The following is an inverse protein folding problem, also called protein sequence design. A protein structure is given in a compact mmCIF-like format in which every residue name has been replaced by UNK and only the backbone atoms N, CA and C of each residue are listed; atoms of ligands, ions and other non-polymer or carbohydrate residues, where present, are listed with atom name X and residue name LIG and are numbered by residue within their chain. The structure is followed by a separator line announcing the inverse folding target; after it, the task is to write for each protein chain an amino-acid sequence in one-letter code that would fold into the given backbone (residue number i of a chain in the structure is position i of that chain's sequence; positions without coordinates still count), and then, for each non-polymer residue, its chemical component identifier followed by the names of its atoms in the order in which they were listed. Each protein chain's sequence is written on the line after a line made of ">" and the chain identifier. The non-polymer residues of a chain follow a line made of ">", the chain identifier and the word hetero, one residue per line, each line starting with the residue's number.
data_IF_045777075523
#
_entry.id   IF_045777075523
#
_cell.length_a   1.000
_cell.length_b   1.000
_cell.length_c   1.000
_cell.angle_alpha   90.00
_cell.angle_beta   90.00
_cell.angle_gamma   90.00
#
_symmetry.space_group_name_H-M   'P 1'
#
loop_
_entity.id
_entity.type
_entity.pdbx_description
1 polymer ?
#
# COMPACT_ATOMS: atom_id res chain seq x y z
N UNK A 1 19.20 -44.45 51.50
CA UNK A 1 19.70 -42.79 51.17
C UNK A 1 19.38 -42.06 50.16
N UNK A 2 18.46 -41.28 50.14
CA UNK A 2 18.36 -40.73 49.19
C UNK A 2 19.18 -39.11 48.56
N UNK A 3 19.28 -38.96 47.23
CA UNK A 3 19.99 -37.78 46.77
C UNK A 3 18.84 -36.71 47.05
N UNK A 4 19.96 -35.84 47.13
CA UNK A 4 18.78 -34.45 47.26
C UNK A 4 18.90 -33.69 45.79
N UNK A 5 17.69 -32.90 45.78
CA UNK A 5 17.41 -31.98 44.36
C UNK A 5 16.86 -30.85 44.70
N UNK A 6 18.28 -29.83 44.39
CA UNK A 6 18.60 -28.61 44.35
C UNK A 6 17.12 -27.76 43.68
N UNK A 7 16.55 -27.21 44.77
CA UNK A 7 15.00 -26.00 44.81
C UNK A 7 15.98 -24.71 44.18
N UNK A 8 15.93 -24.10 42.85
CA UNK A 8 16.30 -23.03 42.41
C UNK A 8 15.00 -21.85 42.67
N UNK A 9 15.62 -21.02 43.50
CA UNK A 9 14.79 -19.81 44.02
C UNK A 9 14.51 -19.00 42.88
N UNK A 10 13.57 -18.58 42.19
CA UNK A 10 13.28 -17.69 41.06
C UNK A 10 12.85 -16.14 42.15
N UNK A 11 13.93 -15.39 41.84
CA UNK A 11 13.63 -13.61 42.40
C UNK A 11 12.44 -13.27 41.64
N UNK A 12 11.40 -13.36 42.54
CA UNK A 12 10.16 -12.20 42.09
C UNK A 12 10.76 -10.52 42.45
N UNK A 13 10.98 -9.45 41.22
CA UNK A 13 10.94 -8.31 41.58
C UNK A 13 9.51 -8.13 42.03
N UNK A 14 9.07 -7.36 42.67
CA UNK A 14 7.90 -6.75 42.89
C UNK A 14 7.72 -5.08 43.19
N UNK A 15 7.59 -4.93 42.21
CA UNK A 15 7.63 -3.35 41.54
C UNK A 15 6.27 -2.61 42.45
N UNK A 16 6.87 -1.68 43.32
CA UNK A 16 6.24 -0.44 44.13
C UNK A 16 5.87 0.46 43.98
N UNK A 17 4.27 0.52 44.17
CA UNK A 17 3.85 1.98 44.36
C UNK A 17 4.30 3.77 43.83
N UNK A 18 3.27 4.14 43.05
CA UNK A 18 3.41 5.24 42.59
C UNK A 18 2.54 6.11 43.61
N UNK A 19 3.70 7.13 44.07
CA UNK A 19 2.93 8.46 44.85
C UNK A 19 2.37 8.94 44.05
N UNK A 20 1.42 9.55 44.92
CA UNK A 20 0.67 10.65 43.94
C UNK A 20 0.96 11.96 44.60
N UNK A 21 1.92 12.90 43.44
CA UNK A 21 2.28 14.41 44.04
C UNK A 21 1.16 15.20 43.71
N UNK A 22 1.13 16.44 44.97
CA UNK A 22 0.20 17.49 45.45
C UNK A 22 1.31 18.52 44.42
N UNK A 23 0.61 18.90 42.89
CA UNK A 23 1.05 20.31 42.73
C UNK A 23 0.21 20.55 41.36
N UNK A 24 -1.33 20.90 41.48
CA UNK A 24 -2.30 21.47 40.92
C UNK A 24 -3.25 22.40 41.28
N UNK A 25 -2.04 23.81 41.36
CA UNK A 25 -3.15 25.03 41.80
C UNK A 25 -2.31 26.20 41.49
N UNK A 26 -1.10 25.83 40.71
CA UNK A 26 -0.28 27.24 40.46
C UNK A 26 0.32 27.49 39.14
N UNK A 27 -0.28 26.04 38.09
CA UNK A 27 -0.38 26.47 36.74
C UNK A 27 -1.24 26.78 35.88
N UNK A 28 -2.49 27.32 36.48
CA UNK A 28 -3.38 27.55 35.95
C UNK A 28 -3.25 29.22 34.99
N UNK A 29 -2.58 29.51 36.49
CA UNK A 29 -2.57 31.24 36.30
C UNK A 29 -1.55 31.29 34.84
N UNK A 30 -0.42 30.75 34.75
CA UNK A 30 0.58 30.39 33.77
C UNK A 30 0.02 30.64 32.54
N UNK A 31 -0.75 29.64 32.35
CA UNK A 31 -1.39 28.91 30.86
C UNK A 31 -2.16 30.04 30.43
N UNK A 32 -2.52 30.82 31.30
CA UNK A 32 -4.04 32.08 30.93
C UNK A 32 -3.31 33.02 30.25
N UNK A 33 -2.25 33.38 31.21
CA UNK A 33 -1.17 34.80 30.49
C UNK A 33 -0.32 33.86 29.16
N UNK A 34 0.07 32.77 29.16
CA UNK A 34 0.51 32.60 27.97
C UNK A 34 -0.66 32.67 26.76
N UNK A 35 -2.02 32.29 27.12
CA UNK A 35 -2.58 32.75 25.94
C UNK A 35 -3.10 33.52 25.65
N UNK A 36 -3.43 34.66 26.18
CA UNK A 36 -3.91 36.01 26.22
C UNK A 36 -2.04 36.63 25.55
N UNK A 37 -1.16 36.60 25.90
CA UNK A 37 0.15 36.95 24.96
C UNK A 37 -0.09 36.68 23.57
N UNK A 38 -0.46 35.09 22.96
CA UNK A 38 -0.56 34.89 21.60
C UNK A 38 -1.94 35.11 20.92
N UNK A 39 -3.07 35.24 21.45
CA UNK A 39 -4.07 36.32 21.11
C UNK A 39 -3.40 37.57 20.76
N UNK A 40 -3.03 38.75 21.58
CA UNK A 40 -2.58 39.61 21.15
C UNK A 40 -1.59 39.59 20.60
N UNK A 41 -0.45 38.60 19.79
CA UNK A 41 0.72 38.48 18.68
C UNK A 41 -0.07 38.48 17.67
N UNK A 42 -1.35 37.58 17.58
CA UNK A 42 -2.07 37.24 16.23
C UNK A 42 -2.81 38.34 15.99
N UNK A 43 -3.28 38.98 16.61
CA UNK A 43 -4.11 40.26 16.92
C UNK A 43 -3.22 41.91 16.06
N UNK A 44 -1.61 41.55 16.28
CA UNK A 44 -0.76 42.55 15.48
C UNK A 44 -0.15 41.70 14.42
N UNK A 45 -0.29 40.65 14.13
CA UNK A 45 -0.03 39.84 13.04
C UNK A 45 -1.15 40.32 11.94
N UNK A 46 -2.17 40.27 12.20
CA UNK A 46 -3.60 40.34 11.50
C UNK A 46 -3.75 41.92 11.08
N UNK A 47 -3.17 42.82 11.64
CA UNK A 47 -2.85 44.33 11.74
C UNK A 47 -1.92 44.72 10.77
N UNK A 48 -0.92 44.09 10.60
CA UNK A 48 0.20 44.29 9.49
C UNK A 48 -0.19 43.81 7.75
N UNK A 49 -0.73 42.47 8.06
CA UNK A 49 -1.14 42.29 6.95
C UNK A 49 -2.49 43.04 5.99
N UNK A 50 -2.93 43.58 7.54
CA UNK A 50 -4.11 44.21 6.12
C UNK A 50 -3.39 45.58 5.42
N UNK A 51 -2.54 45.78 6.34
CA UNK A 51 -1.80 46.81 5.67
C UNK A 51 -0.41 46.92 4.34
N UNK A 52 -0.25 45.63 4.54
CA UNK A 52 0.11 45.22 3.24
C UNK A 52 -0.52 44.82 1.80
N UNK A 53 -1.76 44.24 2.29
CA UNK A 53 -2.65 44.39 1.46
C UNK A 53 -3.43 45.74 0.43
N UNK A 54 -3.22 46.79 1.24
CA UNK A 54 -3.55 48.06 0.72
C UNK A 54 -2.37 48.69 -0.13
N UNK A 55 -1.28 48.14 0.08
CA UNK A 55 -0.02 48.99 -0.30
C UNK A 55 0.13 48.23 -1.90
N UNK A 56 -0.22 47.24 -1.97
CA UNK A 56 -0.64 46.49 -3.40
C UNK A 56 -1.20 46.68 -4.43
N UNK A 57 -2.53 47.54 -4.08
CA UNK A 57 -3.83 47.65 -4.67
C UNK A 57 -3.67 49.42 -5.28
N UNK A 58 -2.91 49.81 -4.68
CA UNK A 58 -1.90 51.16 -5.89
C UNK A 58 -1.05 50.69 -6.89
N UNK A 59 -0.79 49.64 -6.69
CA UNK A 59 0.31 49.71 -8.19
C UNK A 59 -0.32 49.05 -9.02
N UNK A 60 -1.69 48.40 -9.24
CA UNK A 60 -2.46 48.03 -10.40
C UNK A 60 -2.65 49.15 -11.06
N UNK A 61 -2.86 50.04 -10.71
CA UNK A 61 -4.08 51.20 -11.58
C UNK A 61 -3.15 52.21 -12.55
N UNK A 62 -1.40 51.85 -12.81
CA UNK A 62 -0.49 52.65 -13.31
C UNK A 62 -0.13 52.24 -14.62
N UNK A 63 -0.47 50.59 -14.71
CA UNK A 63 0.27 49.58 -16.10
C UNK A 63 -1.13 49.35 -16.94
N UNK A 64 -2.49 49.80 -16.73
CA UNK A 64 -3.15 49.47 -18.14
C UNK A 64 -3.80 51.14 -18.83
N UNK A 65 -2.95 51.86 -18.83
CA UNK A 65 -2.64 53.18 -19.86
C UNK A 65 -1.92 52.75 -21.18
N UNK A 66 -1.22 51.95 -21.57
CA UNK A 66 0.11 51.64 -22.97
C UNK A 66 -0.13 50.43 -22.85
N UNK A 67 -0.67 49.35 -23.85
CA UNK A 67 -0.97 50.08 -25.14
C UNK A 67 -1.76 49.21 -26.09
N UNK A 68 -3.07 49.82 -26.45
CA UNK A 68 -3.76 49.29 -27.59
C UNK A 68 -3.88 50.03 -28.52
N UNK A 69 -2.61 49.95 -29.71
CA UNK A 69 -2.54 50.41 -31.30
C UNK A 69 -2.00 49.35 -31.78
N UNK A 70 -2.26 48.09 -32.47
CA UNK A 70 -2.32 47.92 -34.03
C UNK A 70 -2.23 46.73 -34.35
N UNK A 71 -3.25 47.02 -35.08
CA UNK A 71 -3.58 45.88 -36.64
C UNK A 71 -2.83 44.68 -36.47
N UNK A 72 -3.80 43.49 -36.69
CA UNK A 72 -4.47 43.03 -37.83
C UNK A 72 -3.49 43.23 -39.22
N UNK A 73 -3.03 41.33 -39.94
CA UNK A 73 -3.31 41.44 -40.92
C UNK A 73 -2.34 39.98 -40.90
N UNK A 74 -3.15 39.18 -42.34
CA UNK A 74 -3.11 37.95 -43.28
C UNK A 74 -3.30 36.33 -42.71
N UNK A 75 -4.53 36.23 -43.17
CA UNK A 75 -4.40 34.32 -43.63
C UNK A 75 -3.64 33.62 -44.73
N UNK A 76 -3.51 32.67 -44.58
CA UNK A 76 -2.97 31.58 -45.47
C UNK A 76 -1.78 31.27 -46.41
N UNK A 77 -1.74 30.05 -46.16
CA UNK A 77 -1.78 29.11 -46.96
C UNK A 77 -0.97 27.73 -46.19
N UNK A 78 -1.76 26.51 -47.55
CA UNK A 78 -0.93 25.16 -47.31
C UNK A 78 0.05 24.98 -47.73
N UNK A 79 0.89 24.02 -47.07
CA UNK A 79 1.40 23.00 -48.17
C UNK A 79 1.70 21.54 -47.23
N UNK A 80 1.34 20.47 -47.94
CA UNK A 80 1.51 18.90 -48.02
C UNK A 80 3.17 18.68 -48.14
N UNK A 81 3.40 17.68 -47.39
CA UNK A 81 5.09 16.78 -48.02
C UNK A 81 4.60 15.07 -47.02
N UNK A 82 4.29 14.67 -47.92
CA UNK A 82 4.38 12.80 -47.60
C UNK A 82 5.89 12.48 -48.24
N UNK A 83 6.19 11.38 -47.35
CA UNK A 83 7.65 10.90 -48.27
C UNK A 83 8.12 9.97 -46.61
N UNK A 84 7.60 8.94 -46.38
CA UNK A 84 8.62 7.17 -47.20
C UNK A 84 9.93 7.54 -46.56
N UNK A 85 10.43 6.93 -45.74
CA UNK A 85 10.76 5.75 -45.99
C UNK A 85 11.35 4.41 -44.85
N UNK A 86 11.00 3.19 -45.69
CA UNK A 86 10.88 1.66 -44.92
C UNK A 86 12.49 1.32 -44.58
N UNK A 87 12.39 0.30 -44.33
CA UNK A 87 13.97 -0.66 -43.95
C UNK A 87 14.82 0.24 -43.46
N UNK A 88 15.91 -0.63 -41.69
CA UNK A 88 15.86 -1.78 -41.94
C UNK A 88 15.33 -2.80 -40.40
N UNK A 89 15.31 -3.84 -41.05
CA UNK A 89 14.86 -4.95 -39.81
C UNK A 89 16.51 -5.15 -39.71
N UNK A 90 16.48 -5.30 -38.94
CA UNK A 90 17.69 -6.30 -37.89
C UNK A 90 16.76 -7.06 -36.32
N UNK A 91 16.67 -8.63 -36.80
CA UNK A 91 16.75 -9.23 -35.91
C UNK A 91 17.21 -9.29 -34.21
N UNK A 92 16.17 -9.10 -33.67
CA UNK A 92 17.01 -9.67 -32.50
C UNK A 92 15.97 -10.32 -31.96
N UNK A 93 16.59 -11.76 -31.79
CA UNK A 93 15.75 -13.04 -30.83
C UNK A 93 15.23 -12.31 -29.95
N UNK A 94 14.29 -12.13 -29.24
CA UNK A 94 14.03 -12.24 -28.12
C UNK A 94 13.69 -13.38 -27.67
N UNK A 95 14.76 -13.74 -26.59
CA UNK A 95 15.04 -15.13 -26.35
C UNK A 95 13.37 -15.01 -25.46
N UNK A 96 12.57 -15.48 -25.65
CA UNK A 96 11.54 -16.36 -24.83
C UNK A 96 12.23 -16.57 -23.78
N UNK A 97 11.76 -16.67 -22.14
CA UNK A 97 11.99 -16.86 -21.36
C UNK A 97 11.04 -18.55 -21.26
N UNK A 98 11.62 -19.68 -20.48
CA UNK A 98 10.88 -20.88 -20.80
C UNK A 98 9.65 -20.44 -20.08
N UNK A 99 8.61 -20.79 -20.81
CA UNK A 99 7.24 -21.28 -20.06
C UNK A 99 7.59 -22.00 -18.78
N UNK A 100 7.58 -21.85 -17.86
CA UNK A 100 7.51 -22.90 -16.76
C UNK A 100 6.71 -23.36 -16.11
N UNK A 101 6.09 -24.55 -16.46
CA UNK A 101 5.27 -25.37 -15.72
C UNK A 101 5.27 -25.40 -14.29
N UNK A 102 4.40 -24.55 -14.15
CA UNK A 102 4.17 -24.45 -12.37
C UNK A 102 3.54 -25.36 -12.09
N UNK A 103 4.05 -26.18 -11.70
CA UNK A 103 3.30 -27.35 -10.91
C UNK A 103 2.77 -27.19 -8.92
N UNK A 104 0.96 -26.92 -9.46
CA UNK A 104 0.46 -26.06 -8.87
C UNK A 104 -0.66 -26.91 -7.41
N UNK A 105 0.72 -27.70 -7.14
CA UNK A 105 0.11 -29.01 -6.28
C UNK A 105 0.41 -28.04 -4.53
N UNK A 106 0.09 -27.25 -4.27
CA UNK A 106 0.35 -26.20 -3.12
C UNK A 106 0.12 -25.01 -2.81
N UNK A 107 -1.15 -24.90 -2.93
CA UNK A 107 -2.11 -23.49 -3.09
C UNK A 107 -3.26 -23.77 -1.90
N UNK A 108 -3.67 -22.76 -1.31
CA UNK A 108 -4.53 -23.12 -0.68
C UNK A 108 -6.03 -23.55 -1.13
N UNK A 109 -6.04 -24.78 -0.52
CA UNK A 109 -7.13 -25.50 -1.44
C UNK A 109 -8.60 -25.76 -1.09
N UNK A 110 -8.58 -24.50 0.11
CA UNK A 110 -9.95 -24.53 0.37
C UNK A 110 -10.78 -23.87 -0.56
N UNK A 111 -10.17 -22.47 -1.64
CA UNK A 111 -10.05 -22.00 -2.37
C UNK A 111 -10.40 -22.61 -3.26
N UNK A 112 -9.38 -23.22 -4.24
CA UNK A 112 -9.51 -24.45 -5.17
C UNK A 112 -11.18 -24.96 -5.17
N UNK A 113 -11.58 -25.48 -3.65
CA UNK A 113 -12.21 -26.19 -4.04
C UNK A 113 -13.82 -25.57 -3.95
N UNK A 114 -13.47 -24.62 -3.28
CA UNK A 114 -14.96 -23.11 -3.23
C UNK A 114 -15.69 -22.72 -4.60
N UNK A 115 -13.58 -22.45 -5.24
CA UNK A 115 -14.40 -22.43 -6.72
C UNK A 115 -15.05 -23.49 -7.41
N UNK A 116 -14.34 -24.29 -7.06
CA UNK A 116 -15.45 -25.84 -8.24
C UNK A 116 -16.42 -25.77 -7.67
N UNK A 117 -16.97 -25.63 -6.40
CA UNK A 117 -18.06 -26.00 -6.12
C UNK A 117 -19.37 -24.91 -6.58
N UNK A 118 -18.59 -23.60 -6.81
CA UNK A 118 -19.25 -21.97 -7.62
C UNK A 118 -19.06 -22.84 -9.02
N UNK A 119 -18.41 -22.81 -9.50
CA UNK A 119 -18.23 -24.03 -11.27
C UNK A 119 -19.02 -24.58 -11.54
N UNK A 120 -19.82 -25.51 -10.66
CA UNK A 120 -20.33 -26.76 -10.44
C UNK A 120 -22.24 -26.12 -10.30
N UNK A 121 -22.49 -24.87 -9.41
CA UNK A 121 -23.49 -24.68 -9.57
C UNK A 121 -23.57 -23.21 -10.76
N UNK A 122 -25.01 -22.34 -10.04
CA UNK A 122 -25.19 -21.44 -11.09
C UNK A 122 -23.82 -20.17 -11.07
N UNK A 123 -23.76 -19.68 -11.90
CA UNK A 123 -22.79 -19.03 -11.98
C UNK A 123 -22.85 -17.58 -13.40
N UNK A 124 -22.40 -16.48 -13.58
CA UNK A 124 -21.66 -16.09 -14.68
C UNK A 124 -20.35 -16.03 -14.33
N UNK A 125 -20.00 -16.25 -15.63
CA UNK A 125 -18.35 -15.81 -16.31
C UNK A 125 -18.38 -14.71 -16.86
N UNK A 126 -17.87 -13.88 -15.78
CA UNK A 126 -17.17 -12.26 -16.66
C UNK A 126 -15.52 -12.44 -16.85
N UNK A 127 -15.21 -13.05 -16.71
CA UNK A 127 -14.18 -13.09 -17.43
C UNK A 127 -12.72 -14.50 -17.25
N UNK A 128 -12.77 -15.18 -17.76
CA UNK A 128 -11.86 -16.19 -17.66
C UNK A 128 -10.48 -16.33 -18.80
N UNK A 129 -9.08 -16.24 -18.23
CA UNK A 129 -8.12 -16.19 -19.66
C UNK A 129 -6.64 -16.55 -18.44
N UNK A 130 -6.16 -17.68 -19.79
CA UNK A 130 -4.50 -17.81 -19.27
C UNK A 130 -3.96 -17.07 -19.19
N UNK A 131 -3.40 -15.78 -18.86
CA UNK A 131 -2.24 -15.13 -19.26
C UNK A 131 -0.80 -16.24 -19.34
N UNK A 132 -0.11 -15.50 -19.82
CA UNK A 132 1.61 -16.23 -19.36
C UNK A 132 2.04 -16.43 -18.05
N UNK A 133 1.74 -15.73 -17.25
CA UNK A 133 1.81 -15.60 -16.02
C UNK A 133 0.96 -16.70 -15.06
N UNK A 134 -0.37 -16.60 -15.65
CA UNK A 134 -1.40 -16.97 -14.50
C UNK A 134 -3.07 -17.59 -14.95
N UNK A 135 -3.72 -18.23 -14.73
CA UNK A 135 -5.41 -18.64 -14.58
C UNK A 135 -6.04 -17.25 -14.12
N UNK A 136 -6.65 -16.20 -14.72
CA UNK A 136 -7.70 -15.40 -14.08
C UNK A 136 -8.85 -15.75 -14.48
N UNK A 137 -9.46 -15.80 -13.55
CA UNK A 137 -10.92 -16.44 -13.50
C UNK A 137 -11.99 -15.18 -12.56
N UNK A 138 -12.75 -14.34 -13.14
CA UNK A 138 -13.71 -13.52 -12.64
C UNK A 138 -14.85 -14.22 -12.83
N UNK A 139 -16.29 -14.25 -11.91
CA UNK A 139 -16.91 -14.83 -12.37
C UNK A 139 -17.94 -13.80 -11.00
N UNK A 140 -19.37 -13.90 -11.10
CA UNK A 140 -20.61 -13.69 -10.62
C UNK A 140 -21.20 -14.74 -10.24
N UNK A 141 -21.39 -14.44 -8.68
CA UNK A 141 -22.61 -15.30 -8.29
C UNK A 141 -23.78 -14.71 -6.99
N UNK A 142 -24.19 -14.35 -5.98
CA UNK A 142 -24.27 -13.23 -5.11
C UNK A 142 -23.56 -11.50 -5.40
N UNK A 143 -22.12 -12.28 -5.40
CA UNK A 143 -21.24 -11.08 -5.70
C UNK A 143 -20.28 -10.94 -6.98
N UNK A 144 -19.52 -10.06 -6.90
CA UNK A 144 -18.31 -10.58 -7.82
C UNK A 144 -17.07 -11.14 -7.24
N UNK A 145 -16.09 -12.30 -7.68
CA UNK A 145 -15.39 -12.76 -7.20
C UNK A 145 -13.64 -12.53 -8.41
N UNK A 146 -13.24 -12.72 -8.05
CA UNK A 146 -11.65 -12.73 -8.82
C UNK A 146 -11.15 -14.06 -7.92
N UNK A 147 -10.05 -14.88 -8.91
CA UNK A 147 -9.47 -15.71 -8.78
C UNK A 147 -8.19 -15.76 -9.39
N UNK A 148 -7.42 -15.96 -9.06
CA UNK A 148 -5.88 -16.27 -9.70
C UNK A 148 -4.84 -17.59 -9.34
N UNK A 149 -5.10 -18.54 -10.09
CA UNK A 149 -4.53 -19.63 -10.06
C UNK A 149 -5.37 -20.26 -8.93
N UNK A 150 -6.71 -20.13 -8.98
CA UNK A 150 -7.92 -20.87 -8.09
C UNK A 150 -7.58 -20.49 -6.65
N UNK A 151 -6.77 -19.52 -6.47
CA UNK A 151 -6.79 -18.78 -4.85
C UNK A 151 -7.65 -17.75 -5.12
N UNK A 152 -8.51 -17.14 -4.06
CA UNK A 152 -9.47 -15.87 -4.15
C UNK A 152 -8.92 -15.18 -3.85
N UNK A 153 -8.76 -13.52 -4.88
CA UNK A 153 -8.16 -12.69 -4.81
C UNK A 153 -9.01 -11.79 -3.89
N UNK A 154 -10.43 -11.98 -4.09
CA UNK A 154 -11.46 -11.05 -3.82
C UNK A 154 -12.86 -11.47 -3.76
N UNK A 155 -13.58 -11.23 -2.23
CA UNK A 155 -15.28 -10.77 -2.75
C UNK A 155 -15.44 -9.15 -2.76
N UNK A 156 -16.58 -9.20 -3.54
CA UNK A 156 -17.01 -7.55 -3.59
C UNK A 156 -18.03 -7.46 -2.12
N UNK A 157 -18.31 -8.46 -1.54
CA UNK A 157 -18.44 -8.32 0.13
C UNK A 157 -18.02 -7.86 0.69
N UNK A 158 -16.87 -7.81 0.97
CA UNK A 158 -15.31 -7.53 1.77
C UNK A 158 -14.18 -7.08 1.26
N UNK A 159 -14.09 -6.93 -0.01
CA UNK A 159 -12.35 -6.35 -0.53
C UNK A 159 -12.26 -5.00 -0.18
N UNK A 160 -13.42 -4.55 0.30
CA UNK A 160 -13.13 -2.91 0.83
C UNK A 160 -12.58 -3.22 2.37
N UNK A 161 -12.83 -4.18 3.21
CA UNK A 161 -12.03 -4.34 4.45
C UNK A 161 -10.82 -4.41 4.01
N UNK A 162 -10.46 -4.88 3.16
CA UNK A 162 -9.09 -5.17 2.62
C UNK A 162 -8.13 -4.30 2.39
N UNK A 163 -8.82 -3.06 1.48
CA UNK A 163 -8.21 -2.37 0.68
C UNK A 163 -7.85 -1.08 1.24
N UNK A 164 -9.11 -0.84 2.44
CA UNK A 164 -9.11 0.35 3.19
C UNK A 164 -7.93 -0.20 4.56
N UNK A 165 -8.14 -1.29 4.79
CA UNK A 165 -6.90 -1.81 5.29
C UNK A 165 -5.19 -1.42 5.14
N UNK A 166 -5.71 -1.78 3.59
CA UNK A 166 -4.01 -1.39 3.01
C UNK A 166 -3.87 -0.11 2.62
N UNK A 167 -4.78 0.42 2.72
CA UNK A 167 -4.44 2.18 2.35
C UNK A 167 -3.95 2.71 3.20
N UNK A 168 -5.36 2.85 3.82
CA UNK A 168 -5.78 4.04 4.96
C UNK A 168 -4.60 4.21 6.41
N UNK A 169 -4.33 3.43 6.56
CA UNK A 169 -2.92 3.26 7.87
C UNK A 169 -1.97 3.73 7.39
N UNK A 170 -1.60 3.56 5.72
CA UNK A 170 -0.08 3.93 6.01
C UNK A 170 -0.24 5.41 5.48
N UNK A 171 -1.37 5.82 4.49
CA UNK A 171 -2.10 7.26 3.95
C UNK A 171 -2.12 7.81 5.23
N UNK A 172 -2.75 7.66 6.58
CA UNK A 172 -2.76 8.14 7.57
C UNK A 172 -1.24 8.73 8.41
N UNK A 173 -0.32 7.93 8.08
CA UNK A 173 1.26 8.28 8.70
C UNK A 173 2.23 9.35 8.06
N UNK A 174 1.51 9.53 6.50
CA UNK A 174 2.37 10.29 5.78
C UNK A 174 1.44 11.50 5.43
N UNK A 175 2.52 12.61 5.65
CA UNK A 175 1.36 13.80 5.42
C UNK A 175 1.91 14.30 4.37
N UNK A 176 0.27 14.77 3.83
CA UNK A 176 0.12 15.34 2.27
C UNK A 176 1.01 14.69 1.13
N UNK A 177 0.79 13.00 1.35
CA UNK A 177 1.24 12.26 0.13
C UNK A 177 0.63 12.74 -0.94
N UNK A 178 1.93 13.22 -1.98
CA UNK A 178 1.53 13.53 -3.48
C UNK A 178 1.71 12.60 -4.19
N UNK A 179 3.33 11.70 -4.51
CA UNK A 179 3.63 10.63 -5.28
C UNK A 179 3.39 8.99 -4.48
N UNK A 180 2.52 8.43 -5.27
CA UNK A 180 2.10 7.16 -4.75
C UNK A 180 2.49 5.89 -5.63
N UNK A 181 3.57 5.26 -5.32
CA UNK A 181 3.65 3.73 -5.87
C UNK A 181 2.80 2.42 -5.69
N UNK A 182 2.07 1.91 -6.16
CA UNK A 182 1.63 0.78 -6.09
C UNK A 182 2.24 -0.67 -6.73
N UNK A 183 2.53 -1.76 -6.16
CA UNK A 183 2.98 -2.71 -6.89
C UNK A 183 1.96 -3.81 -6.59
N UNK A 184 1.42 -4.43 -7.92
CA UNK A 184 0.76 -4.97 -7.96
C UNK A 184 -0.58 -4.53 -7.62
N UNK A 185 -1.54 -4.61 -7.39
CA UNK A 185 -3.22 -4.43 -7.18
C UNK A 185 -3.63 -4.17 -8.64
N UNK A 186 -3.12 -5.16 -9.86
CA UNK A 186 -3.82 -4.91 -11.13
C UNK A 186 -5.20 -4.81 -11.30
N UNK A 187 -6.31 -5.29 -9.98
CA UNK A 187 -7.42 -4.82 -9.96
C UNK A 187 -8.05 -4.07 -9.94
N UNK A 188 -7.19 -2.79 -9.46
CA UNK A 188 -7.56 -1.12 -9.05
C UNK A 188 -8.15 -0.97 -8.03
N UNK A 189 -8.45 -2.06 -7.20
CA UNK A 189 -9.25 -1.92 -6.12
C UNK A 189 -8.67 -0.75 -4.92
N UNK A 190 -7.26 -1.10 -4.44
CA UNK A 190 -6.28 -0.42 -3.99
C UNK A 190 -5.96 1.05 -4.52
N UNK A 191 -5.72 0.93 -5.84
CA UNK A 191 -6.03 2.83 -6.61
C UNK A 191 -7.04 3.57 -6.48
N UNK A 192 -8.42 2.70 -6.13
CA UNK A 192 -9.57 3.47 -5.94
C UNK A 192 -9.77 4.20 -4.75
N UNK A 193 -8.57 3.48 -3.61
CA UNK A 193 -8.75 3.97 -2.44
C UNK A 193 -7.91 4.98 -1.96
N UNK A 194 -6.20 4.96 -2.86
CA UNK A 194 -5.57 5.81 -2.98
C UNK A 194 -5.84 7.30 -3.79
N UNK A 195 -7.06 7.15 -4.42
CA UNK A 195 -7.56 8.02 -5.23
C UNK A 195 -8.48 9.06 -4.58
N UNK A 196 -9.16 8.67 -3.42
CA UNK A 196 -9.83 9.27 -2.46
C UNK A 196 -8.91 10.49 -1.63
N UNK A 197 -7.64 10.43 -1.63
CA UNK A 197 -6.82 11.35 -1.60
C UNK A 197 -6.64 12.89 -2.35
N UNK A 198 -7.14 13.76 -2.26
CA UNK A 198 -7.14 14.90 -3.08
C UNK A 198 -5.41 15.66 -3.43
N UNK A 199 -4.88 15.47 -1.72
CA UNK A 199 -3.54 15.55 -2.38
C UNK A 199 -2.67 14.78 -3.34
N UNK A 200 -2.68 13.69 -3.30
CA UNK A 200 -2.18 12.64 -4.26
C UNK A 200 -2.44 13.14 -6.04
N UNK A 201 -1.13 13.30 -6.28
CA UNK A 201 -1.13 14.14 -7.54
C UNK A 201 -0.79 13.07 -8.42
N UNK A 202 -0.29 11.93 -8.35
CA UNK A 202 0.32 11.39 -9.33
C UNK A 202 0.33 9.49 -8.50
N UNK A 203 -0.07 8.74 -9.46
CA UNK A 203 0.03 7.34 -9.40
C UNK A 203 0.70 6.60 -9.79
N UNK A 204 1.93 5.85 -9.88
CA UNK A 204 2.42 4.89 -11.11
C UNK A 204 1.45 3.56 -10.11
N UNK A 205 1.03 2.53 -11.01
CA UNK A 205 0.62 1.07 -10.79
C UNK A 205 1.17 0.49 -11.90
N UNK A 206 2.18 -0.81 -11.03
CA UNK A 206 2.75 -1.56 -11.66
C UNK A 206 2.68 -3.08 -11.64
N UNK A 207 1.86 -3.73 -12.85
CA UNK A 207 1.45 -4.67 -12.57
C UNK A 207 2.44 -5.76 -13.62
N UNK A 208 2.65 -6.97 -13.46
CA UNK A 208 3.46 -7.67 -14.22
C UNK A 208 2.11 -8.12 -15.41
N UNK A 209 1.21 -8.71 -15.32
CA UNK A 209 -0.07 -9.12 -15.71
C UNK A 209 -0.87 -8.04 -16.98
N UNK A 210 -0.77 -7.75 -17.77
CA UNK A 210 -1.51 -6.65 -18.48
C UNK A 210 -2.55 -7.09 -19.10
N UNK A 211 -2.82 -8.52 -18.75
CA UNK A 211 -4.54 -9.23 -18.67
C UNK A 211 -5.30 -8.91 -17.35
N UNK A 212 -4.61 -8.46 -16.45
CA UNK A 212 -5.20 -8.07 -14.96
C UNK A 212 -5.31 -6.80 -15.35
N UNK A 213 -4.51 -6.13 -15.75
CA UNK A 213 -4.66 -4.71 -15.89
C UNK A 213 -5.88 -3.89 -16.79
N UNK A 214 -6.42 -4.68 -18.38
CA UNK A 214 -6.95 -4.98 -19.52
C UNK A 214 -8.01 -5.36 -18.72
N UNK A 215 -8.12 -6.21 -17.86
CA UNK A 215 -9.74 -7.14 -16.83
C UNK A 215 -10.38 -6.03 -16.30
N UNK A 216 -9.55 -5.37 -16.01
CA UNK A 216 -9.72 -4.00 -14.75
C UNK A 216 -10.11 -2.90 -15.39
N UNK A 217 -9.88 -2.79 -16.86
CA UNK A 217 -10.36 -1.44 -17.25
C UNK A 217 -11.56 -2.18 -18.49
N UNK A 218 -11.95 -2.86 -18.76
CA UNK A 218 -12.92 -3.09 -19.64
C UNK A 218 -14.33 -3.97 -19.06
N UNK A 219 -13.98 -4.93 -18.05
CA UNK A 219 -15.18 -5.63 -17.67
C UNK A 219 -15.77 -4.85 -16.79
N UNK A 220 -17.14 -4.29 -17.17
CA UNK A 220 -18.25 -3.55 -16.36
C UNK A 220 -17.97 -3.86 -15.12
N UNK A 221 -18.44 -5.45 -14.54
CA UNK A 221 -18.14 -4.90 -12.98
C UNK A 221 -17.17 -4.89 -12.37
N UNK A 222 -16.20 -5.01 -12.79
CA UNK A 222 -14.80 -4.86 -12.34
C UNK A 222 -14.79 -3.22 -12.25
N UNK A 223 -14.91 -2.43 -13.32
CA UNK A 223 -14.85 -1.20 -13.89
C UNK A 223 -15.78 -0.71 -12.68
N UNK A 224 -16.81 -0.85 -12.54
CA UNK A 224 -17.61 -0.63 -11.30
C UNK A 224 -17.30 -0.70 -10.31
N UNK A 225 -16.66 -1.80 -9.62
CA UNK A 225 -16.12 -2.12 -8.22
C UNK A 225 -14.93 -0.99 -7.75
N UNK A 226 -13.61 -0.75 -8.37
CA UNK A 226 -12.80 0.34 -8.57
C UNK A 226 -13.01 1.53 -9.15
N UNK A 227 -14.37 2.04 -9.22
CA UNK A 227 -15.09 2.70 -9.52
C UNK A 227 -14.46 3.97 -10.48
N UNK A 228 -14.08 2.87 -11.62
CA UNK A 228 -13.28 3.63 -12.93
C UNK A 228 -11.75 4.02 -12.51
N UNK A 229 -11.41 4.05 -11.30
CA UNK A 229 -9.80 3.96 -10.87
C UNK A 229 -9.17 4.34 -12.33
N UNK A 230 -9.16 3.71 -12.62
CA UNK A 230 -7.84 3.70 -14.07
C UNK A 230 -7.64 4.49 -15.13
N UNK A 231 -9.12 5.11 -15.15
CA UNK A 231 -9.46 6.62 -16.16
C UNK A 231 -8.91 8.16 -15.50
N UNK A 232 -8.90 7.96 -14.16
CA UNK A 232 -8.50 9.16 -13.41
C UNK A 232 -7.12 9.83 -13.70
N UNK A 233 -6.66 10.62 -14.25
CA UNK A 233 -5.57 11.46 -14.77
C UNK A 233 -4.51 11.65 -13.89
N UNK A 234 -4.89 11.29 -12.98
CA UNK A 234 -3.07 10.95 -12.10
C UNK A 234 -2.97 9.76 -12.23
N UNK A 235 -3.38 8.89 -13.07
CA UNK A 235 -2.77 7.32 -12.84
C UNK A 235 -2.20 6.87 -14.16
N UNK A 236 -0.82 6.43 -13.78
CA UNK A 236 -0.07 5.54 -15.07
C UNK A 236 0.26 4.52 -14.98
N UNK A 237 -0.17 3.63 -15.50
CA UNK A 237 -0.27 1.89 -15.35
C UNK A 237 0.57 1.44 -16.16
N UNK A 238 1.54 0.64 -15.58
CA UNK A 238 2.75 0.20 -16.10
C UNK A 238 2.70 -1.41 -16.16
N UNK A 239 2.76 -1.94 -17.28
CA UNK A 239 2.91 -3.57 -17.44
C UNK A 239 4.36 -3.86 -17.77
N UNK A 240 4.65 -3.96 -16.43
CA UNK A 240 6.24 -4.87 -16.42
C UNK A 240 6.54 -5.66 -14.42
N UNK A 241 7.47 -5.94 -14.95
CA UNK A 241 7.93 -6.77 -13.97
C UNK A 241 8.38 -5.40 -12.79
N UNK A 242 7.88 -5.61 -11.30
CA UNK A 242 8.28 -4.78 -10.32
C UNK A 242 9.69 -4.38 -10.05
N UNK A 243 10.47 -5.73 -10.03
CA UNK A 243 11.97 -5.44 -10.00
C UNK A 243 12.75 -4.64 -11.05
N UNK A 244 12.01 -5.06 -12.31
CA UNK A 244 12.53 -4.27 -13.68
C UNK A 244 11.88 -2.46 -13.16
N UNK A 245 11.04 -2.42 -13.21
CA UNK A 245 10.46 -0.55 -12.63
C UNK A 245 11.21 -0.22 -11.44
N UNK A 246 11.64 -1.02 -10.66
CA UNK A 246 12.50 -0.53 -9.29
C UNK A 246 14.09 -0.50 -9.61
N UNK A 247 14.20 -1.08 -11.18
CA UNK A 247 15.80 -0.88 -11.59
C UNK A 247 16.27 0.22 -12.37
N UNK A 248 14.93 0.91 -12.62
CA UNK A 248 14.61 2.18 -13.81
C UNK A 248 15.04 3.45 -12.46
N UNK A 249 15.73 4.72 -13.39
CA UNK A 249 15.42 5.92 -13.02
C UNK A 249 14.20 6.40 -12.73
N UNK A 250 13.62 6.95 -11.24
CA UNK A 250 12.22 7.26 -11.16
C UNK A 250 12.68 8.60 -10.23
N UNK A 251 11.56 9.42 -9.73
CA UNK A 251 11.26 10.03 -9.12
C UNK A 251 11.04 9.46 -7.48
N UNK A 252 11.73 9.59 -6.63
CA UNK A 252 10.97 9.47 -5.12
C UNK A 252 9.54 9.47 -4.74
N UNK A 253 8.95 8.71 -4.01
CA UNK A 253 7.65 8.48 -3.48
C UNK A 253 7.38 8.74 -2.07
N UNK A 254 6.07 9.15 -1.78
CA UNK A 254 5.62 9.68 -0.49
C UNK A 254 4.98 7.68 0.58
N UNK A 255 4.65 7.42 -0.36
CA UNK A 255 3.81 6.17 -0.05
C UNK A 255 3.79 5.04 -1.71
N UNK A 256 4.49 3.79 -0.86
CA UNK A 256 4.68 2.74 -1.42
C UNK A 256 3.49 1.89 -1.16
N UNK A 257 2.90 1.44 -1.73
CA UNK A 257 1.56 -0.04 -1.20
C UNK A 257 2.41 -1.30 -2.35
N UNK A 258 2.57 -2.25 -1.29
CA UNK A 258 2.97 -3.59 -1.97
C UNK A 258 1.97 -4.33 -1.73
N UNK A 259 1.47 -5.14 -3.26
CA UNK A 259 -0.24 -6.15 -2.73
C UNK A 259 0.51 -7.12 -4.02
N UNK A 260 1.24 -7.70 -3.27
CA UNK A 260 1.91 -8.52 -4.15
C UNK A 260 0.93 -10.22 -3.67
N UNK A 261 0.64 -11.48 -5.11
CA UNK A 261 0.45 -12.33 -4.27
C UNK A 261 1.57 -12.85 -3.26
N UNK A 262 0.66 -13.67 -2.20
CA UNK A 262 1.32 -14.43 -1.38
C UNK A 262 2.79 -15.44 -1.74
N UNK A 263 3.77 -15.30 -0.96
CA UNK A 263 5.26 -16.34 -1.48
C UNK A 263 4.75 -17.79 -1.68
N UNK A 264 3.64 -18.40 -2.36
CA UNK A 264 3.37 -20.15 -2.59
C UNK A 264 4.19 -20.43 -3.02
N UNK A 265 5.48 -19.62 -4.10
CA UNK A 265 6.46 -20.45 -5.18
C UNK A 265 7.50 -19.43 -4.52
N UNK A 266 8.84 -20.48 -5.09
CA UNK A 266 9.99 -19.68 -5.14
C UNK A 266 10.09 -18.56 -5.48
N UNK A 267 9.27 -18.05 -6.66
CA UNK A 267 9.59 -17.34 -7.96
C UNK A 267 8.84 -15.99 -6.79
N UNK A 268 7.50 -16.15 -6.45
CA UNK A 268 6.67 -15.10 -5.22
C UNK A 268 7.75 -15.17 -4.28
N UNK A 269 8.31 -15.81 -3.66
CA UNK A 269 9.15 -15.80 -2.99
C UNK A 269 10.74 -14.78 -2.65
N UNK A 270 10.98 -14.56 -4.10
CA UNK A 270 11.53 -13.34 -4.82
C UNK A 270 11.51 -11.81 -4.27
N UNK A 271 10.06 -12.05 -4.10
CA UNK A 271 9.19 -10.82 -4.00
C UNK A 271 8.87 -10.06 -2.97
N UNK A 272 9.53 -10.69 -1.70
CA UNK A 272 9.36 -10.17 0.03
C UNK A 272 10.96 -10.66 0.13
N UNK A 273 12.16 -10.39 -0.64
CA UNK A 273 13.09 -10.56 0.19
C UNK A 273 14.04 -9.17 0.77
N UNK A 274 14.93 -9.65 1.81
CA UNK A 274 15.77 -8.32 2.36
C UNK A 274 16.23 -7.07 0.97
N UNK A 275 16.54 -8.03 -0.01
CA UNK A 275 17.15 -7.17 -0.69
C UNK A 275 15.79 -5.97 -1.82
N UNK A 276 15.29 -6.66 -2.01
CA UNK A 276 14.24 -6.17 -2.57
C UNK A 276 13.46 -5.16 -1.51
N UNK A 277 13.54 -5.31 -0.43
CA UNK A 277 13.08 -4.21 0.81
C UNK A 277 14.03 -3.09 0.91
N UNK A 278 15.23 -3.33 0.59
CA UNK A 278 15.89 -2.83 0.94
C UNK A 278 15.78 -1.84 -0.35
N UNK A 279 15.96 -1.98 -1.47
CA UNK A 279 15.86 -1.44 -3.11
C UNK A 279 14.72 -0.88 -2.65
N UNK A 280 13.41 -1.07 -2.44
CA UNK A 280 11.89 -0.49 -2.23
C UNK A 280 12.27 0.95 -1.28
N UNK A 281 12.93 0.81 -0.17
CA UNK A 281 13.27 2.14 0.66
C UNK A 281 14.04 3.03 -0.43
N UNK A 282 15.48 2.86 -1.15
CA UNK A 282 15.66 3.61 -1.99
C UNK A 282 14.81 4.66 -2.44
N UNK A 283 13.76 4.30 -2.85
CA UNK A 283 12.33 4.43 -3.64
C UNK A 283 11.43 5.56 -3.26
N UNK A 284 11.48 5.49 -1.30
CA UNK A 284 11.22 6.45 -0.55
C UNK A 284 11.79 8.01 -0.77
N UNK A 285 11.12 9.28 -0.36
CA UNK A 285 11.49 9.73 0.42
C UNK A 285 11.52 10.14 1.40
N UNK A 286 12.40 11.30 2.44
CA UNK A 286 13.07 10.93 3.85
C UNK A 286 11.77 11.02 4.66
N UNK A 287 10.66 11.36 4.63
CA UNK A 287 9.54 11.31 5.15
C UNK A 287 8.42 10.02 4.70
N UNK A 288 9.16 9.43 3.50
CA UNK A 288 8.00 7.81 3.29
C UNK A 288 8.02 7.25 3.53
N UNK A 289 6.98 6.44 3.66
CA UNK A 289 6.88 4.80 4.45
C UNK A 289 6.21 4.00 3.21
N UNK A 290 6.24 2.80 3.52
CA UNK A 290 5.42 1.63 2.58
C UNK A 290 4.31 0.52 3.59
N UNK A 291 3.58 0.12 3.40
CA UNK A 291 3.03 -1.18 3.68
C UNK A 291 2.87 -2.25 2.30
N UNK A 292 3.49 -3.02 3.09
CA UNK A 292 2.76 -4.61 2.26
C UNK A 292 1.80 -5.37 3.20
N UNK A 293 1.48 -6.14 2.41
CA UNK A 293 0.16 -7.00 2.62
C UNK A 293 1.27 -8.13 3.28
N UNK A 294 0.78 -9.44 3.95
CA UNK A 294 1.96 -10.29 4.45
C UNK A 294 0.86 -11.88 4.98
N UNK A 295 0.16 -11.81 4.87
CA UNK A 295 -0.69 -12.77 5.17
C UNK A 295 -1.31 -12.63 6.42
N UNK A 296 -2.13 -14.17 7.09
CA UNK A 296 -2.97 -14.29 8.34
C UNK A 296 -1.57 -14.38 9.49
N UNK A 297 -1.92 -13.65 10.13
CA UNK A 297 -0.92 -14.04 11.74
C UNK A 297 -1.43 -14.94 12.53
N UNK A 298 -2.49 -15.52 12.15
CA UNK A 298 -3.22 -16.74 12.48
C UNK A 298 -3.36 -17.92 12.34
N UNK A 299 -3.07 -17.91 10.57
CA UNK A 299 -3.25 -18.89 10.00
C UNK A 299 -1.97 -19.19 9.37
N UNK A 300 -1.10 -18.16 8.59
CA UNK A 300 0.20 -18.30 8.34
C UNK A 300 1.27 -17.59 9.28
N UNK A 301 1.55 -17.89 10.79
CA UNK A 301 1.92 -17.33 11.97
C UNK A 301 3.36 -16.74 11.50
N UNK A 302 4.05 -18.05 10.86
CA UNK A 302 5.52 -17.60 10.39
C UNK A 302 5.83 -17.16 8.75
N UNK A 303 5.15 -17.34 8.06
CA UNK A 303 4.82 -16.09 6.73
C UNK A 303 5.06 -14.49 7.16
N UNK A 304 3.84 -14.40 8.50
CA UNK A 304 3.61 -12.96 8.57
C UNK A 304 4.87 -12.13 9.48
N UNK A 305 5.08 -13.00 10.34
CA UNK A 305 6.35 -12.46 10.74
C UNK A 305 7.57 -12.75 10.13
N UNK A 306 7.85 -13.73 9.88
CA UNK A 306 9.32 -14.23 8.69
C UNK A 306 9.06 -12.88 7.72
N UNK A 307 8.00 -11.96 7.03
CA UNK A 307 7.93 -10.74 6.37
C UNK A 307 8.13 -9.28 6.95
N UNK A 308 7.68 -9.39 8.17
CA UNK A 308 8.69 -8.23 8.79
C UNK A 308 9.73 -8.15 9.69
N UNK A 309 10.33 -9.62 9.74
CA UNK A 309 11.81 -9.78 9.99
C UNK A 309 12.73 -9.26 9.09
N UNK A 310 12.36 -9.87 7.57
CA UNK A 310 12.83 -9.64 6.22
C UNK A 310 12.84 -8.24 6.14
N UNK A 311 11.94 -7.49 6.44
CA UNK A 311 11.49 -5.83 6.29
C UNK A 311 12.20 -5.28 7.35
N UNK A 312 12.61 -5.84 8.67
CA UNK A 312 13.68 -5.00 9.59
C UNK A 312 14.98 -5.64 9.38
N UNK A 313 15.20 -6.19 8.97
CA UNK A 313 16.94 -6.51 8.25
C UNK A 313 17.14 -6.09 7.04
N UNK A 314 16.08 -5.49 6.10
CA UNK A 314 16.59 -4.45 5.28
C UNK A 314 16.92 -2.78 5.72
N UNK A 315 17.47 -3.08 7.15
CA UNK A 315 17.19 -1.32 7.47
C UNK A 315 15.95 -0.53 7.94
N UNK A 316 15.17 -1.12 7.84
CA UNK A 316 13.64 -0.31 8.19
C UNK A 316 13.26 -0.76 9.49
N UNK A 317 12.35 0.68 9.60
CA UNK A 317 11.45 0.47 11.40
C UNK A 317 10.03 0.07 10.69
N UNK A 318 9.99 -1.34 11.32
CA UNK A 318 8.21 -1.71 11.02
C UNK A 318 7.21 -2.02 12.09
N UNK A 319 5.88 -1.41 11.54
CA UNK A 319 4.58 -1.79 12.51
C UNK A 319 3.75 -2.69 11.73
N UNK A 320 3.70 -3.71 12.79
CA UNK A 320 2.96 -4.74 12.09
C UNK A 320 1.19 -4.31 12.80
N UNK A 321 0.15 -4.78 11.81
CA UNK A 321 -1.26 -5.04 11.83
C UNK A 321 -1.69 -5.57 11.59
N UNK A 322 -3.34 -5.53 11.65
CA UNK A 322 -4.08 -6.48 11.21
C UNK A 322 -5.85 -6.33 11.01
N UNK A 323 -6.33 -7.32 10.23
CA UNK A 323 -7.50 -6.96 10.23
C UNK A 323 -8.47 -8.49 9.80
N UNK A 324 -10.18 -7.96 9.95
CA UNK A 324 -11.00 -9.44 9.77
C UNK A 324 -11.06 -9.20 8.19
N UNK A 325 -11.15 -10.03 7.18
CA UNK A 325 -11.38 -10.29 5.90
C UNK A 325 -12.15 -11.77 6.12
N UNK A 326 -13.51 -11.96 6.05
CA UNK A 326 -14.10 -13.13 6.29
C UNK A 326 -13.94 -13.94 4.70
N UNK A 327 -13.78 -13.10 3.79
CA UNK A 327 -13.58 -14.04 2.49
C UNK A 327 -12.07 -14.82 2.32
N UNK A 328 -10.72 -14.20 3.28
CA UNK A 328 -9.63 -14.98 3.22
C UNK A 328 -9.80 -15.71 4.77
N UNK A 329 -10.88 -16.35 5.17
CA UNK A 329 -10.76 -17.20 6.54
C UNK A 329 -11.16 -16.50 7.41
N UNK A 330 -10.21 -15.45 8.06
CA UNK A 330 -10.54 -14.82 9.34
C UNK A 330 -9.42 -13.36 9.42
N UNK A 331 -8.26 -13.78 9.48
CA UNK A 331 -7.33 -12.47 9.90
C UNK A 331 -6.86 -12.66 8.53
N UNK A 332 -6.05 -11.06 8.38
CA UNK A 332 -5.12 -10.76 7.93
C UNK A 332 -4.40 -9.54 7.93
N UNK A 333 -3.08 -10.18 7.63
CA UNK A 333 -2.18 -8.64 8.30
C UNK A 333 -0.95 -8.13 7.29
N UNK A 334 -0.32 -6.85 7.54
CA UNK A 334 0.20 -6.21 6.85
C UNK A 334 1.35 -5.20 7.54
N UNK A 335 2.19 -5.22 7.25
CA UNK A 335 3.30 -4.66 7.94
C UNK A 335 3.39 -2.87 7.19
N UNK A 336 3.94 -1.65 8.06
CA UNK A 336 3.73 -0.21 7.32
C UNK A 336 5.79 -0.68 8.05
N UNK A 337 6.20 -0.13 6.76
CA UNK A 337 7.51 0.15 7.35
C UNK A 337 8.56 1.38 6.53
N UNK A 338 9.22 1.95 7.06
CA UNK A 338 9.55 3.19 7.19
C UNK A 338 11.55 3.57 7.68
N UNK A 339 12.15 4.48 7.09
CA UNK A 339 13.66 4.71 7.09
C UNK A 339 13.86 5.51 8.63
N UNK A 340 13.05 5.49 9.07
CA UNK A 340 13.13 5.94 10.81
C UNK A 340 11.61 6.21 11.61
N UNK A 341 11.57 5.66 12.90
CA UNK A 341 10.99 5.72 13.70
C UNK A 341 9.85 6.81 13.44
N UNK A 342 10.40 7.76 13.77
CA UNK A 342 9.96 9.11 13.54
C UNK A 342 8.83 9.29 12.47
N UNK A 343 8.69 8.49 11.45
CA UNK A 343 7.53 8.93 10.58
C UNK A 343 6.81 7.77 10.80
N UNK A 344 7.12 6.45 11.88
CA UNK A 344 5.69 5.80 12.19
C UNK A 344 5.61 6.42 13.62
N UNK A 345 5.67 7.18 14.12
CA UNK A 345 5.45 7.44 15.17
C UNK A 345 4.67 9.19 14.92
N UNK A 346 5.22 9.62 13.62
CA UNK A 346 4.34 10.69 13.32
C UNK A 346 2.73 10.69 13.64
N UNK A 347 2.12 11.39 14.42
CA UNK A 347 0.55 11.69 14.54
C UNK A 347 -0.34 10.58 14.45
N UNK A 348 -0.69 10.09 15.71
CA UNK A 348 -2.70 9.79 15.27
C UNK A 348 -3.00 10.76 14.85
N UNK A 349 -2.89 11.06 13.04
CA UNK A 349 -4.10 12.05 12.74
C UNK A 349 -5.16 11.62 12.90
N UNK A 350 -6.01 12.43 13.76
CA UNK A 350 -7.13 12.33 13.46
C UNK A 350 -7.70 12.91 12.00
N UNK A 351 -8.20 11.75 11.36
CA UNK A 351 -8.07 11.71 9.55
C UNK A 351 -7.97 12.53 8.63
N UNK A 352 -6.96 12.07 8.10
CA UNK A 352 -6.48 13.44 7.24
C UNK A 352 -6.76 12.17 6.25
N UNK A 353 -8.55 11.67 5.94
CA UNK A 353 -8.81 10.92 4.48
C UNK A 353 -10.51 11.32 4.55
N UNK A 354 -10.76 11.10 3.34
CA UNK A 354 -12.50 10.39 3.25
C UNK A 354 -12.46 9.37 4.35
N UNK A 355 -13.60 9.21 5.05
CA UNK A 355 -13.89 8.48 6.17
C UNK A 355 -14.36 7.09 6.00
N UNK A 356 -13.28 6.12 6.01
CA UNK A 356 -13.49 5.03 5.62
C UNK A 356 -15.03 3.96 5.92
N UNK A 357 -15.54 3.44 5.31
CA UNK A 357 -16.70 2.79 5.74
C UNK A 357 -16.55 1.57 6.45
N UNK A 358 -15.59 0.89 6.41
CA UNK A 358 -15.55 -0.20 7.45
C UNK A 358 -14.56 -0.32 8.18
N UNK A 359 -13.48 0.63 7.99
CA UNK A 359 -12.32 0.66 8.98
C UNK A 359 -13.34 1.25 10.60
N UNK A 360 -12.37 0.95 11.64
CA UNK A 360 -12.71 1.34 13.36
C UNK A 360 -12.31 3.06 12.97
N UNK A 361 -13.16 3.84 13.32
CA UNK A 361 -12.76 5.45 13.93
C UNK A 361 -11.40 5.64 14.61
N UNK A 362 -10.72 4.87 15.20
CA UNK A 362 -9.58 4.71 15.75
C UNK A 362 -8.34 3.59 15.23
N UNK A 363 -7.58 3.50 14.53
CA UNK A 363 -7.07 2.87 13.85
C UNK A 363 -6.14 1.45 15.05
N UNK A 364 -5.96 2.40 16.01
CA UNK A 364 -4.96 2.01 17.20
C UNK A 364 -5.54 -0.05 17.78
N UNK A 365 -6.37 -0.03 17.24
CA UNK A 365 -6.96 -1.66 17.69
C UNK A 365 -6.09 -2.41 16.75
N UNK A 366 -6.32 -2.14 15.55
CA UNK A 366 -5.42 -2.88 13.88
C UNK A 366 -3.90 -3.44 14.70
N UNK A 367 -3.46 -2.88 15.44
CA UNK A 367 -2.06 -2.82 16.03
C UNK A 367 -1.84 -3.73 17.35
N UNK A 368 -3.01 -3.91 17.43
CA UNK A 368 -2.87 -5.19 18.66
C UNK A 368 -3.20 -6.30 18.70
N UNK A 369 -2.25 -7.22 19.21
CA UNK A 369 -2.12 -8.46 18.69
C UNK A 369 -2.22 -9.53 20.03
N UNK A 370 -2.62 -10.50 19.95
CA UNK A 370 -3.00 -11.36 21.00
C UNK A 370 -1.14 -11.95 21.75
N UNK A 371 -1.37 -12.65 22.74
CA UNK A 371 -0.13 -12.89 23.22
C UNK A 371 0.70 -13.84 22.59
N UNK A 372 -0.49 -15.14 22.26
CA UNK A 372 0.00 -15.92 21.31
C UNK A 372 0.06 -16.08 19.81
N UNK A 373 -0.19 -14.78 19.23
CA UNK A 373 0.45 -14.20 17.92
C UNK A 373 1.59 -13.48 17.99
N UNK A 374 1.87 -12.58 19.40
CA UNK A 374 3.59 -12.59 19.10
C UNK A 374 4.25 -13.23 19.66
N UNK A 375 4.42 -14.28 20.75
CA UNK A 375 5.12 -15.67 20.93
C UNK A 375 5.80 -15.91 19.25
N UNK A 376 4.97 -15.90 18.28
CA UNK A 376 5.59 -16.55 17.04
C UNK A 376 6.16 -15.76 16.41
N UNK A 377 6.73 -14.44 16.55
CA UNK A 377 7.73 -13.57 16.26
C UNK A 377 8.72 -13.93 16.38
N UNK A 378 9.06 -14.58 17.19
CA UNK A 378 10.49 -15.08 17.84
C UNK A 378 10.96 -16.53 17.19
N UNK A 379 10.37 -16.60 16.07
CA UNK A 379 10.02 -17.74 15.37
C UNK A 379 10.23 -17.75 14.11
N UNK A 380 10.23 -15.53 13.69
CA UNK A 380 10.69 -15.40 12.45
C UNK A 380 11.45 -16.04 11.52
N UNK A 381 11.95 -15.67 10.39
CA UNK A 381 12.89 -16.11 9.26
C UNK A 381 13.42 -15.25 8.65
N UNK A 382 14.50 -15.19 8.07
CA UNK A 382 15.29 -14.13 7.14
C UNK A 382 14.88 -14.72 5.45
N UNK A 383 14.42 -14.44 4.74
CA UNK A 383 14.09 -14.54 3.63
C UNK A 383 15.05 -13.51 2.41
N UNK A 384 16.25 -14.09 1.83
CA UNK A 384 17.10 -13.35 1.23
C UNK A 384 17.46 -13.57 -0.54
N UNK A 385 17.85 -13.23 -1.23
CA UNK A 385 17.72 -13.88 -2.68
C UNK A 385 18.90 -15.20 -2.80
N UNK A 386 20.03 -14.81 -1.35
CA UNK A 386 20.33 -16.28 -0.99
C UNK A 386 19.84 -17.45 -0.59
N UNK A 387 18.32 -17.17 0.05
CA UNK A 387 17.84 -18.13 0.63
C UNK A 387 16.56 -18.29 0.65
N UNK A 388 15.38 -18.51 -0.26
CA UNK A 388 14.52 -17.96 -0.67
C UNK A 388 13.44 -19.29 0.40
N UNK A 389 13.28 -18.42 1.54
CA UNK A 389 13.16 -19.72 2.83
C UNK A 389 11.24 -19.74 2.47
N UNK A 390 10.54 -18.15 1.93
CA UNK A 390 9.13 -17.75 2.16
C UNK A 390 8.26 -19.01 1.72
N UNK A 391 8.76 -19.40 0.70
CA UNK A 391 7.72 -20.11 -0.02
C UNK A 391 7.76 -21.61 1.04
N UNK A 392 8.61 -22.37 1.87
CA UNK A 392 8.60 -23.07 2.45
C UNK A 392 8.27 -23.11 3.65
N UNK A 393 7.60 -21.98 3.92
CA UNK A 393 7.01 -21.64 5.06
C UNK A 393 5.43 -22.15 5.14
N UNK A 394 5.34 -20.85 3.99
CA UNK A 394 4.17 -20.73 3.50
C UNK A 394 3.23 -22.18 3.04
N UNK A 395 4.51 -23.47 2.60
CA UNK A 395 4.04 -24.22 2.19
C UNK A 395 3.27 -25.17 3.59
N UNK A 396 4.27 -25.81 4.56
CA UNK A 396 4.40 -25.48 5.69
C UNK A 396 2.78 -25.24 5.98
N UNK A 397 2.37 -24.17 6.41
CA UNK A 397 1.59 -23.31 6.75
C UNK A 397 0.16 -23.84 6.49
N UNK A 398 0.48 -23.88 4.89
CA UNK A 398 -0.85 -23.76 4.53
C UNK A 398 -1.24 -25.45 3.93
N UNK A 399 -0.03 -26.37 4.65
CA UNK A 399 -0.44 -27.99 4.12
C UNK A 399 -1.46 -28.28 5.64
N UNK A 400 -2.47 -28.81 4.97
CA UNK A 400 -3.33 -29.49 5.84
C UNK A 400 -3.75 -31.23 5.56
#
# INVERSE_FOLDING_TARGET
>A
MPKHRKQNKIKIYRITSYKKDKRSELDSDKFELEQQEIENKQDKQNKQDKQDKQNKQDKQDKQNKQDKQDKQDKQNKQDKQDKQNKQDKQDKQEQLEPIIETSSHNLDVWDAISLQQIQNGEHTSLFAEQSNYQNITLLQVSDVRLYLDKQLQFSSVDEQIYHEALVHPIMSKVIDPKRVLILGGGDGLALREVLKYETVLHVDLVDLDGSMIDMARNVPELVSLNKSAFFDNRVNAHVCDAKKFLNSPSSLYDVIIIDFPDPATELLSTLYTSELFARIATFLTEDGAFVCQSNSPADAPLVYWSIGNTIEHAGLTVKSYHTIVPSFGTDWGFHIAANSEYVLDQIEQLYVVPTPQTLPSLLSPLFQFKEEHLEQRNLALLNSESNLILHQCYKKEMEF
#
